data_IF_213144838140
#
_entry.id   IF_213144838140
#
_cell.length_a   1.000
_cell.length_b   1.000
_cell.length_c   1.000
_cell.angle_alpha   90.00
_cell.angle_beta   90.00
_cell.angle_gamma   90.00
#
_symmetry.space_group_name_H-M   'P 1'
#
loop_
_entity.id
_entity.type
_entity.pdbx_description
1 polymer ?
#
# COMPACT_ATOMS: atom_id res chain seq x y z
N UNK A 1 -3.25 -32.18 -57.52
CA UNK A 1 -4.99 -32.63 -56.72
C UNK A 1 -4.49 -32.49 -54.89
N UNK A 2 -3.55 -33.64 -54.97
CA UNK A 2 -3.28 -33.65 -53.57
C UNK A 2 -2.43 -32.84 -52.79
N UNK A 3 -1.07 -32.03 -53.63
CA UNK A 3 -0.32 -30.48 -52.69
C UNK A 3 -1.60 -29.18 -52.70
N UNK A 4 -2.42 -29.03 -53.21
CA UNK A 4 -3.61 -28.04 -52.86
C UNK A 4 -4.46 -28.29 -52.19
N UNK A 5 -4.22 -29.73 -51.68
CA UNK A 5 -5.12 -29.94 -50.39
C UNK A 5 -4.44 -29.74 -48.91
N UNK A 6 -3.60 -30.20 -49.36
CA UNK A 6 -1.95 -30.21 -47.99
C UNK A 6 -1.81 -28.86 -47.65
N UNK A 7 -1.52 -28.24 -48.98
CA UNK A 7 -1.83 -26.56 -48.66
C UNK A 7 -2.61 -25.81 -47.58
N UNK A 8 -4.07 -26.13 -48.33
CA UNK A 8 -4.97 -25.60 -47.76
C UNK A 8 -5.33 -26.07 -46.32
N UNK A 9 -4.85 -27.19 -45.77
CA UNK A 9 -4.81 -28.10 -44.60
C UNK A 9 -3.74 -27.05 -43.69
N UNK A 10 -2.81 -27.21 -44.18
CA UNK A 10 -1.46 -26.48 -43.80
C UNK A 10 -2.29 -24.76 -42.85
N UNK A 11 -2.71 -24.16 -44.01
CA UNK A 11 -3.00 -22.91 -44.20
C UNK A 11 -4.06 -22.79 -42.73
N UNK A 12 -5.25 -23.66 -42.99
CA UNK A 12 -6.09 -23.84 -41.81
C UNK A 12 -5.15 -24.01 -40.39
N UNK A 13 -4.22 -24.62 -39.98
CA UNK A 13 -3.55 -25.04 -39.16
C UNK A 13 -2.53 -23.79 -38.62
N UNK A 14 -2.24 -23.37 -39.52
CA UNK A 14 -1.09 -21.76 -39.17
C UNK A 14 -2.52 -20.75 -38.78
N UNK A 15 -3.74 -20.66 -39.51
CA UNK A 15 -4.89 -19.51 -39.28
C UNK A 15 -5.01 -19.87 -37.69
N UNK A 16 -5.28 -21.27 -37.51
CA UNK A 16 -5.59 -21.22 -35.93
C UNK A 16 -4.33 -21.29 -34.94
N UNK A 17 -3.27 -21.58 -35.48
CA UNK A 17 -2.05 -21.19 -34.35
C UNK A 17 -1.69 -19.76 -34.21
N UNK A 18 -2.46 -18.77 -35.39
CA UNK A 18 -2.17 -17.23 -35.21
C UNK A 18 -3.37 -16.85 -34.45
N UNK A 19 -4.29 -17.32 -34.38
CA UNK A 19 -5.69 -17.02 -33.37
C UNK A 19 -5.10 -17.65 -32.10
N UNK A 20 -4.70 -18.48 -31.82
CA UNK A 20 -3.89 -19.00 -30.41
C UNK A 20 -2.75 -17.75 -29.59
N UNK A 21 -1.91 -17.45 -30.74
CA UNK A 21 -1.02 -16.72 -30.51
C UNK A 21 -1.65 -15.24 -30.17
N UNK A 22 -2.90 -14.43 -30.47
CA UNK A 22 -2.99 -13.45 -30.37
C UNK A 22 -3.85 -13.51 -29.19
N UNK A 23 -5.21 -14.50 -29.06
CA UNK A 23 -5.28 -14.77 -27.50
C UNK A 23 -4.26 -14.54 -26.41
N UNK A 24 -3.28 -15.39 -26.47
CA UNK A 24 -2.38 -15.11 -25.78
C UNK A 24 -1.51 -13.71 -25.27
N UNK A 25 -1.06 -13.40 -26.62
CA UNK A 25 -0.56 -11.77 -26.52
C UNK A 25 -2.08 -10.64 -25.57
N UNK A 26 -3.25 -10.92 -26.05
CA UNK A 26 -4.89 -9.87 -25.75
C UNK A 26 -4.24 -10.32 -23.75
N UNK A 27 -4.03 -11.39 -23.94
CA UNK A 27 -3.86 -11.94 -22.39
C UNK A 27 -2.98 -11.36 -21.61
N UNK A 28 -1.53 -11.43 -21.93
CA UNK A 28 -0.27 -10.97 -21.39
C UNK A 28 -0.41 -9.45 -21.36
N UNK A 29 -1.01 -8.26 -22.45
CA UNK A 29 -1.27 -7.16 -22.42
C UNK A 29 -2.16 -6.80 -21.13
N UNK A 30 -3.22 -7.35 -20.98
CA UNK A 30 -4.13 -7.00 -19.93
C UNK A 30 -3.70 -7.41 -18.63
N UNK A 31 -2.94 -8.47 -18.55
CA UNK A 31 -1.96 -8.81 -17.37
C UNK A 31 -1.07 -7.73 -17.54
N UNK A 32 0.19 -7.51 -17.82
CA UNK A 32 0.57 -6.38 -17.72
C UNK A 32 0.35 -5.13 -17.32
N UNK A 33 -0.78 -4.80 -17.97
CA UNK A 33 -1.54 -3.29 -18.02
C UNK A 33 -1.96 -3.36 -15.83
N UNK A 34 -3.18 -4.78 -16.05
CA UNK A 34 -3.32 -4.94 -14.39
C UNK A 34 -1.85 -4.91 -13.44
N UNK A 35 -1.20 -5.55 -13.94
CA UNK A 35 0.32 -5.26 -12.60
C UNK A 35 0.98 -4.27 -12.53
N UNK A 36 1.25 -3.06 -13.70
CA UNK A 36 1.50 -1.84 -13.50
C UNK A 36 0.45 -0.87 -12.53
N UNK A 37 -0.84 -1.41 -13.12
CA UNK A 37 -2.15 -0.20 -11.90
C UNK A 37 -1.76 -0.66 -10.47
N UNK A 38 -1.29 -2.54 -10.38
CA UNK A 38 -1.14 -2.67 -8.76
C UNK A 38 0.19 -2.00 -8.22
N UNK A 39 0.88 -1.86 -8.86
CA UNK A 39 2.66 -1.37 -8.87
C UNK A 39 2.05 0.67 -8.51
N UNK A 40 1.12 0.94 -8.72
CA UNK A 40 1.31 2.57 -8.86
C UNK A 40 0.39 2.55 -7.98
N UNK A 41 -0.52 2.02 -7.24
CA UNK A 41 -1.20 1.59 -6.44
C UNK A 41 -0.80 1.52 -5.15
N UNK A 42 -0.11 0.22 -5.34
CA UNK A 42 1.25 0.00 -3.94
C UNK A 42 2.22 1.21 -3.87
N UNK A 43 2.75 2.15 -4.92
CA UNK A 43 3.68 2.72 -4.85
C UNK A 43 3.17 4.15 -4.14
N UNK A 44 2.09 4.91 -4.58
CA UNK A 44 1.38 5.54 -3.72
C UNK A 44 0.85 5.43 -2.27
N UNK A 45 0.50 4.62 -2.18
CA UNK A 45 0.61 3.96 -0.50
C UNK A 45 1.93 4.05 0.25
N UNK A 46 2.51 3.38 -0.46
CA UNK A 46 4.08 3.34 -0.04
C UNK A 46 4.47 5.16 0.03
N UNK A 47 4.07 5.44 -0.93
CA UNK A 47 4.64 7.19 -0.47
C UNK A 47 3.90 7.77 0.50
N UNK A 48 2.47 7.46 0.63
CA UNK A 48 1.75 8.09 1.80
C UNK A 48 1.94 7.69 3.17
N UNK A 49 2.35 6.95 2.92
CA UNK A 49 2.94 5.73 4.28
C UNK A 49 4.38 6.60 5.21
N UNK A 50 5.08 6.88 3.93
CA UNK A 50 6.53 7.57 4.02
C UNK A 50 6.02 8.78 5.42
N UNK A 51 5.12 9.30 4.14
CA UNK A 51 4.57 11.05 3.84
C UNK A 51 4.45 11.06 5.61
N UNK A 52 3.98 10.18 6.38
CA UNK A 52 2.69 10.22 7.06
C UNK A 52 3.25 10.16 8.32
N UNK A 53 4.67 9.41 8.02
CA UNK A 53 5.50 8.93 8.86
C UNK A 53 6.79 10.08 9.45
N UNK A 54 7.06 10.42 8.46
CA UNK A 54 8.11 11.67 8.15
C UNK A 54 7.27 12.56 9.22
N UNK A 55 5.93 13.01 8.32
CA UNK A 55 5.19 13.85 9.72
C UNK A 55 5.05 13.83 11.09
N UNK A 56 4.71 12.55 11.85
CA UNK A 56 5.05 11.77 12.66
C UNK A 56 6.08 12.24 13.89
N UNK A 57 7.29 12.07 12.81
CA UNK A 57 8.78 12.36 13.21
C UNK A 57 8.78 13.62 13.21
N UNK A 58 8.78 14.46 12.97
CA UNK A 58 9.01 16.19 12.98
C UNK A 58 7.68 16.63 14.27
N UNK A 59 6.61 16.16 13.90
CA UNK A 59 5.50 16.52 15.51
C UNK A 59 6.24 16.36 16.61
N UNK A 60 6.55 14.95 16.60
CA UNK A 60 6.88 14.42 18.00
C UNK A 60 8.36 15.29 18.23
N UNK A 61 9.67 15.70 17.55
CA UNK A 61 10.75 16.71 17.47
C UNK A 61 10.20 17.86 17.97
N UNK A 62 9.01 18.22 17.51
CA UNK A 62 8.98 19.86 18.50
C UNK A 62 8.16 19.47 19.48
N UNK A 63 7.59 18.77 19.73
CA UNK A 63 6.49 18.40 20.98
C UNK A 63 7.79 18.17 22.23
N UNK A 64 9.02 17.42 21.65
CA UNK A 64 10.23 16.97 22.82
C UNK A 64 10.89 18.73 22.65
N UNK A 65 11.06 19.32 21.58
CA UNK A 65 11.66 19.97 22.19
C UNK A 65 11.42 21.47 22.87
N UNK A 66 9.63 21.67 22.72
CA UNK A 66 8.35 22.07 23.70
C UNK A 66 9.13 22.21 25.39
N UNK A 67 8.78 20.49 25.16
CA UNK A 67 9.16 19.82 26.93
C UNK A 67 10.64 19.73 27.24
N UNK A 68 11.47 20.45 26.53
CA UNK A 68 13.20 20.69 26.53
C UNK A 68 12.96 21.60 26.99
N UNK A 69 11.94 23.35 26.73
CA UNK A 69 12.22 24.25 27.02
C UNK A 69 11.07 24.95 28.33
N UNK A 70 10.64 23.50 28.57
CA UNK A 70 9.42 24.14 29.51
C UNK A 70 10.62 23.40 30.87
N UNK A 71 11.43 22.35 30.50
CA UNK A 71 12.30 21.81 31.79
C UNK A 71 13.49 23.13 31.80
N UNK A 72 14.00 23.47 30.78
CA UNK A 72 15.30 24.49 31.02
C UNK A 72 14.64 25.45 31.75
N UNK A 73 13.25 25.78 31.68
CA UNK A 73 12.93 27.10 32.87
C UNK A 73 12.22 26.80 34.13
N UNK A 74 11.80 25.39 34.61
CA UNK A 74 11.55 25.12 35.65
C UNK A 74 11.59 23.45 35.88
N UNK A 75 12.81 23.36 36.22
CA UNK A 75 13.66 22.00 36.26
C UNK A 75 13.17 20.78 37.69
N UNK A 76 12.38 21.68 38.40
CA UNK A 76 11.65 21.30 39.47
C UNK A 76 10.44 20.10 39.16
N UNK A 77 9.59 20.71 37.46
CA UNK A 77 8.48 19.87 37.21
C UNK A 77 8.86 19.37 36.26
N UNK A 78 10.43 18.37 36.33
CA UNK A 78 10.17 17.57 34.83
C UNK A 78 9.21 16.02 34.70
N UNK A 79 9.29 15.60 36.02
CA UNK A 79 8.37 14.54 35.87
C UNK A 79 6.47 14.92 35.05
N UNK A 80 6.11 16.20 35.33
CA UNK A 80 5.28 16.41 35.06
C UNK A 80 5.43 17.12 33.42
N UNK A 81 5.85 17.59 33.08
CA UNK A 81 6.53 17.57 30.99
C UNK A 81 6.52 16.80 30.67
N UNK A 82 7.77 15.63 31.48
CA UNK A 82 8.03 14.56 30.80
C UNK A 82 6.40 13.54 30.52
N UNK A 83 5.77 13.72 31.68
CA UNK A 83 4.10 12.79 31.04
C UNK A 83 3.34 13.43 30.36
N UNK A 84 3.42 14.85 30.62
CA UNK A 84 2.44 15.40 29.65
C UNK A 84 2.67 15.18 27.71
N UNK A 85 4.16 14.87 27.80
CA UNK A 85 4.81 14.38 26.61
C UNK A 85 4.23 13.27 26.04
N UNK A 86 4.47 12.48 26.90
CA UNK A 86 4.14 10.96 26.95
C UNK A 86 2.61 10.70 26.89
N UNK A 87 2.01 11.62 27.33
CA UNK A 87 0.34 11.56 27.07
C UNK A 87 -0.06 11.90 25.87
N UNK A 88 0.37 12.87 25.37
CA UNK A 88 0.34 13.81 24.01
C UNK A 88 0.45 12.93 23.00
N UNK A 89 1.84 11.91 22.81
CA UNK A 89 2.33 10.94 21.83
C UNK A 89 1.72 9.25 22.13
N UNK A 90 0.71 9.26 22.99
CA UNK A 90 0.51 8.04 23.36
C UNK A 90 0.03 7.05 22.31
N UNK A 91 -0.70 7.46 21.31
CA UNK A 91 -1.08 7.04 20.08
C UNK A 91 0.27 6.23 19.28
N UNK A 92 1.38 6.85 19.82
CA UNK A 92 2.75 6.03 19.15
C UNK A 92 3.22 5.20 19.82
N UNK A 93 2.79 5.14 21.17
CA UNK A 93 3.49 3.83 22.12
C UNK A 93 2.61 2.81 22.01
N UNK A 94 1.40 3.27 21.76
CA UNK A 94 0.32 1.86 21.87
C UNK A 94 0.50 0.82 20.84
N UNK A 95 1.38 -0.53 21.24
CA UNK A 95 2.13 -1.73 20.32
C UNK A 95 0.67 -2.61 20.32
N UNK A 96 -0.64 -2.32 20.25
CA UNK A 96 -1.77 -3.37 20.88
C UNK A 96 -2.18 -3.67 19.52
N UNK A 97 -1.18 -4.65 18.88
CA UNK A 97 -1.25 -5.36 17.54
C UNK A 97 -2.72 -5.94 17.46
N UNK A 98 -3.20 -6.54 18.23
CA UNK A 98 -4.89 -7.29 18.20
C UNK A 98 -6.06 -5.69 17.93
N UNK A 99 -5.79 -5.27 18.45
CA UNK A 99 -6.40 -3.63 18.09
C UNK A 99 -6.49 -3.48 17.17
N UNK A 100 -5.50 -3.23 16.19
CA UNK A 100 -4.98 -2.61 15.25
C UNK A 100 -5.76 -3.94 14.22
N UNK A 101 -5.61 -5.14 14.01
CA UNK A 101 -5.94 -5.98 13.30
C UNK A 101 -7.99 -6.46 13.71
N UNK A 102 -8.07 -6.07 14.24
CA UNK A 102 -9.50 -6.48 14.70
C UNK A 102 -10.18 -4.95 13.94
N UNK A 103 -8.80 -3.49 13.86
CA UNK A 103 -9.87 -2.16 13.35
C UNK A 103 -10.01 -2.16 11.73
N UNK A 104 -8.57 -2.98 11.28
CA UNK A 104 -8.61 -3.28 9.92
C UNK A 104 -9.72 -4.36 9.45
N UNK A 105 -9.60 -5.60 10.18
CA UNK A 105 -10.93 -6.56 9.62
C UNK A 105 -12.26 -5.83 9.53
N UNK A 106 -12.73 -5.04 10.68
CA UNK A 106 -14.26 -4.10 10.61
C UNK A 106 -14.31 -3.53 9.62
N UNK A 107 -12.72 -2.12 8.97
CA UNK A 107 -12.98 -1.91 7.89
C UNK A 107 -13.20 -2.58 6.61
N UNK A 108 -12.65 -3.76 6.34
CA UNK A 108 -13.05 -4.70 5.45
C UNK A 108 -14.17 -4.99 5.02
N UNK A 109 -14.54 -5.44 6.19
CA UNK A 109 -16.16 -6.06 6.62
C UNK A 109 -16.77 -5.54 5.80
N UNK A 110 -16.77 -3.70 6.29
CA UNK A 110 -17.74 -2.68 6.32
C UNK A 110 -17.72 -2.01 4.29
N UNK A 111 -16.81 -2.45 3.94
CA UNK A 111 -16.47 -2.06 2.76
C UNK A 111 -16.55 -3.16 1.66
N UNK A 112 -16.53 -4.84 2.07
CA UNK A 112 -17.39 -5.63 1.24
C UNK A 112 -19.00 -5.65 1.29
N UNK A 113 -19.47 -5.32 2.72
CA UNK A 113 -21.40 -4.95 2.93
C UNK A 113 -21.84 -3.97 2.34
N UNK A 114 -20.60 -2.78 1.84
CA UNK A 114 -21.00 -1.88 1.36
C UNK A 114 -21.14 -1.10 -0.38
N UNK A 115 -21.03 -2.73 -0.82
CA UNK A 115 -21.10 -2.65 -2.42
C UNK A 115 -22.40 -3.59 -2.48
#
# INVERSE_FOLDING_TARGET
MEENEILKQKILALEKKLEIYHKKEEYLNKGIDKVQGIYEVTRQNAEKIIYKSIGIAHALKDDMAITLKKIQADPNNIHEYVNELLYKNSHLFNDDNEVIKKNISEIVIKIINSN
#
